data_IF_206800641123
#
_entry.id   IF_206800641123
#
_cell.length_a   1.000
_cell.length_b   1.000
_cell.length_c   1.000
_cell.angle_alpha   90.00
_cell.angle_beta   90.00
_cell.angle_gamma   90.00
#
_symmetry.space_group_name_H-M   'P 1'
#
loop_
_entity.id
_entity.type
_entity.pdbx_description
1 polymer ?
#
# COMPACT_ATOMS: atom_id res chain seq x y z
N UNK A 1 18.95 34.15 -16.97
CA UNK A 1 18.62 34.08 -15.53
C UNK A 1 17.28 32.94 -15.19
N UNK A 2 18.40 31.59 -14.75
CA UNK A 2 17.40 30.40 -14.42
C UNK A 2 16.82 30.21 -13.25
N UNK A 3 15.53 30.56 -13.53
CA UNK A 3 14.86 30.42 -12.14
C UNK A 3 14.83 29.54 -11.42
N UNK A 4 15.48 28.92 -10.29
CA UNK A 4 15.76 27.74 -9.41
C UNK A 4 14.51 27.26 -9.33
N UNK A 5 13.29 26.77 -9.47
CA UNK A 5 12.04 25.88 -9.57
C UNK A 5 12.09 25.30 -7.97
N UNK A 6 11.97 26.76 -7.19
CA UNK A 6 11.51 25.99 -5.40
C UNK A 6 11.56 24.56 -5.44
N UNK A 7 11.85 24.14 -4.93
CA UNK A 7 11.23 22.83 -4.58
C UNK A 7 10.34 22.53 -3.64
N UNK A 8 9.34 21.56 -3.92
CA UNK A 8 7.80 21.77 -3.21
C UNK A 8 8.25 20.62 -2.30
N UNK A 9 8.15 20.88 -1.30
CA UNK A 9 7.97 20.37 -0.12
C UNK A 9 7.81 18.98 -0.45
N UNK A 10 8.59 17.96 -0.46
CA UNK A 10 7.69 16.04 -0.29
C UNK A 10 6.70 16.31 0.76
N UNK A 11 5.84 15.22 0.51
CA UNK A 11 4.12 15.34 1.33
C UNK A 11 4.29 13.46 1.73
N UNK A 12 3.74 13.91 3.01
CA UNK A 12 3.76 12.29 3.75
C UNK A 12 2.75 11.71 2.69
N UNK A 13 2.84 10.35 2.96
CA UNK A 13 2.07 8.91 2.05
C UNK A 13 1.63 8.30 3.47
N UNK A 14 0.17 7.54 2.80
CA UNK A 14 0.29 6.34 3.16
C UNK A 14 0.01 5.59 2.06
N UNK A 15 1.14 4.46 2.28
CA UNK A 15 1.11 3.04 1.27
C UNK A 15 0.12 2.05 2.17
N UNK A 16 -0.78 1.52 0.75
CA UNK A 16 -1.86 0.60 1.10
C UNK A 16 -1.55 -0.60 0.21
N UNK A 17 -1.48 -2.26 1.41
CA UNK A 17 -1.63 -2.90 0.08
C UNK A 17 -3.35 -3.42 -0.31
N UNK A 18 -3.80 -3.97 -1.48
CA UNK A 18 -4.40 -3.94 -2.21
C UNK A 18 -5.63 -5.07 -1.78
N UNK A 19 -5.27 -6.34 -1.59
CA UNK A 19 -6.20 -7.24 -1.02
C UNK A 19 -6.39 -7.88 0.28
N UNK A 20 -7.18 -7.88 0.75
CA UNK A 20 -7.34 -8.11 2.78
C UNK A 20 -6.84 -6.88 2.92
N UNK A 21 -6.64 -6.06 2.54
CA UNK A 21 -6.43 -4.37 3.35
C UNK A 21 -7.31 -3.59 2.68
N UNK A 22 -6.96 -3.35 1.43
CA UNK A 22 -8.23 -1.65 0.88
C UNK A 22 -9.80 -2.42 0.27
N UNK A 23 -9.32 -3.89 -0.83
CA UNK A 23 -10.46 -4.71 -1.16
C UNK A 23 -10.07 -5.75 -0.89
N UNK A 24 -11.59 -6.61 -0.40
CA UNK A 24 -12.01 -7.77 -0.57
C UNK A 24 -10.65 -9.10 -1.00
N UNK A 25 -10.23 -9.66 -0.24
CA UNK A 25 -8.93 -10.92 -1.11
C UNK A 25 -9.85 -12.04 -1.66
N UNK A 26 -9.87 -11.46 -3.30
CA UNK A 26 -10.35 -12.56 -4.13
C UNK A 26 -9.17 -13.05 -4.35
N UNK A 27 -8.60 -14.17 -4.39
CA UNK A 27 -7.38 -15.20 -4.90
C UNK A 27 -7.04 -14.58 -6.09
N UNK A 28 -6.16 -14.12 -6.77
CA UNK A 28 -5.53 -13.94 -8.43
C UNK A 28 -6.83 -12.54 -9.22
N UNK A 29 -7.66 -12.10 -8.31
CA UNK A 29 -8.90 -11.20 -9.33
C UNK A 29 -8.54 -10.49 -9.79
N UNK A 30 -8.80 -10.33 -11.15
CA UNK A 30 -8.95 -9.36 -12.01
C UNK A 30 -10.03 -8.94 -12.80
N UNK A 31 -11.17 -9.50 -12.29
CA UNK A 31 -12.87 -9.13 -12.27
C UNK A 31 -12.84 -8.32 -11.89
N UNK A 32 -13.23 -7.08 -12.36
CA UNK A 32 -14.00 -5.85 -11.74
C UNK A 32 -15.25 -6.16 -11.44
N UNK A 33 -16.21 -7.01 -11.49
CA UNK A 33 -17.57 -7.73 -11.29
C UNK A 33 -17.16 -8.07 -9.50
N UNK A 34 -16.07 -8.19 -9.25
CA UNK A 34 -15.51 -9.41 -8.09
C UNK A 34 -14.98 -8.27 -6.83
N UNK A 35 -14.56 -6.82 -7.72
CA UNK A 35 -14.05 -5.96 -6.73
C UNK A 35 -15.08 -5.51 -5.45
N UNK A 36 -14.84 -5.71 -4.29
CA UNK A 36 -15.27 -5.07 -3.01
C UNK A 36 -14.61 -4.00 -2.41
N UNK A 37 -14.95 -3.43 -1.81
CA UNK A 37 -13.96 -2.49 -0.51
C UNK A 37 -14.30 -3.25 0.68
N UNK A 38 -13.24 -3.13 1.18
CA UNK A 38 -13.16 -3.46 2.81
C UNK A 38 -14.07 -2.65 3.53
N UNK A 39 -14.34 -2.98 4.37
CA UNK A 39 -15.11 -1.98 5.52
C UNK A 39 -14.74 -1.07 6.26
N UNK A 40 -15.17 -0.01 6.09
CA UNK A 40 -14.79 1.21 6.31
C UNK A 40 -13.72 1.48 5.60
N UNK A 41 -13.14 1.39 4.34
CA UNK A 41 -12.27 1.78 3.37
C UNK A 41 -12.41 3.01 2.92
N UNK A 42 -13.70 3.48 2.34
CA UNK A 42 -13.94 5.16 2.13
C UNK A 42 -13.76 6.07 3.29
N UNK A 43 -14.30 5.52 4.45
CA UNK A 43 -13.91 6.41 5.60
C UNK A 43 -12.67 6.89 5.83
N UNK A 44 -11.75 5.48 5.54
CA UNK A 44 -10.60 5.40 6.10
C UNK A 44 -9.66 6.31 5.03
N UNK A 45 -9.85 6.62 3.82
CA UNK A 45 -8.90 6.68 2.90
C UNK A 45 -9.05 8.27 2.35
N UNK A 46 -10.88 9.08 2.88
CA UNK A 46 -11.19 10.34 3.00
C UNK A 46 -10.69 11.35 4.28
N UNK A 47 -10.71 10.36 5.30
CA UNK A 47 -9.63 10.75 6.83
C UNK A 47 -8.06 11.02 6.63
N UNK A 48 -7.42 9.65 5.73
CA UNK A 48 -6.40 10.46 5.62
C UNK A 48 -5.85 11.25 4.68
N UNK A 49 -7.05 11.51 2.85
CA UNK A 49 -6.62 12.12 2.00
C UNK A 49 -6.95 13.69 3.05
N UNK A 50 -7.83 14.13 3.84
CA UNK A 50 -7.90 15.42 4.89
C UNK A 50 -7.12 15.85 5.45
N UNK A 51 -6.12 14.58 6.20
CA UNK A 51 -5.05 15.22 6.53
C UNK A 51 -3.84 15.43 5.75
N UNK A 52 -4.03 15.54 4.62
CA UNK A 52 -3.03 15.78 3.47
C UNK A 52 -1.82 15.08 3.61
N UNK A 53 -2.15 13.71 3.14
CA UNK A 53 -1.65 12.55 2.89
C UNK A 53 -1.43 12.11 1.44
N UNK A 54 -0.94 11.59 0.74
CA UNK A 54 -0.93 11.14 -0.63
C UNK A 54 -1.50 9.80 -0.10
N UNK A 55 -2.36 8.98 -0.96
CA UNK A 55 -2.90 7.43 -1.01
C UNK A 55 -1.99 7.02 -2.00
N UNK A 56 -1.48 5.57 -1.78
CA UNK A 56 -0.59 5.10 -2.77
C UNK A 56 -0.66 3.56 -2.46
N UNK A 57 -1.45 2.85 -3.11
CA UNK A 57 -1.73 1.42 -3.28
C UNK A 57 -0.09 1.05 -3.82
N UNK A 58 0.24 0.04 -2.89
CA UNK A 58 1.34 -0.64 -3.39
C UNK A 58 0.65 -2.73 -3.25
N UNK A 59 1.14 -3.10 -4.36
CA UNK A 59 0.53 -4.62 -4.50
C UNK A 59 1.47 -5.55 -4.71
N UNK A 60 1.66 -6.92 -4.60
CA UNK A 60 1.90 -8.22 -4.87
C UNK A 60 1.05 -8.78 -6.13
N UNK A 61 1.35 -9.66 -7.37
CA UNK A 61 0.19 -9.43 -8.16
C UNK A 61 1.61 -10.59 -8.92
N UNK A 62 1.70 -11.68 -8.81
CA UNK A 62 2.37 -12.71 -8.80
C UNK A 62 1.69 -13.47 -10.04
N UNK A 63 0.14 -13.47 -10.14
CA UNK A 63 -0.63 -14.51 -10.91
C UNK A 63 0.13 -13.49 -12.78
N UNK A 64 1.05 -12.39 -12.95
CA UNK A 64 1.17 -12.14 -14.25
C UNK A 64 2.13 -13.38 -14.40
N UNK A 65 2.94 -13.54 -13.69
CA UNK A 65 4.41 -14.10 -13.87
C UNK A 65 3.53 -15.63 -14.13
N UNK A 66 2.57 -15.67 -13.27
CA UNK A 66 2.42 -17.39 -13.40
C UNK A 66 1.35 -17.34 -14.52
N UNK A 67 1.15 -16.59 -15.09
CA UNK A 67 0.13 -16.68 -16.69
C UNK A 67 -1.54 -16.93 -16.54
N UNK A 68 -1.53 -16.56 -14.92
CA UNK A 68 -3.08 -16.23 -14.65
C UNK A 68 -4.29 -15.08 -15.29
N UNK A 69 -3.24 -14.26 -15.54
CA UNK A 69 -3.93 -12.75 -16.15
C UNK A 69 -2.54 -12.32 -17.20
N UNK A 70 -3.09 -11.15 -17.64
CA UNK A 70 -1.65 -10.32 -18.44
C UNK A 70 -2.08 -8.99 -17.78
N UNK A 71 -0.87 -8.00 -17.92
CA UNK A 71 -0.82 -6.90 -17.60
C UNK A 71 -2.40 -5.96 -17.72
N UNK A 72 -2.75 -6.12 -19.16
CA UNK A 72 -3.77 -5.52 -19.02
C UNK A 72 -5.45 -5.71 -18.51
N UNK A 73 -5.46 -7.06 -17.46
CA UNK A 73 -6.49 -7.46 -17.06
C UNK A 73 -6.13 -6.72 -15.73
N UNK A 74 -5.00 -6.36 -15.12
CA UNK A 74 -4.89 -5.66 -13.87
C UNK A 74 -4.75 -4.57 -14.22
N UNK A 75 -4.32 -3.95 -15.24
CA UNK A 75 -4.80 -2.38 -15.80
C UNK A 75 -6.29 -1.96 -15.38
N UNK A 76 -7.23 -2.90 -16.23
CA UNK A 76 -8.94 -3.06 -16.15
C UNK A 76 -9.47 -2.78 -14.56
N UNK A 77 -8.62 -3.57 -13.91
CA UNK A 77 -9.19 -3.94 -12.30
C UNK A 77 -8.70 -2.66 -11.89
N UNK A 78 -7.37 -2.17 -11.81
CA UNK A 78 -6.92 -0.87 -11.41
C UNK A 78 -7.95 0.58 -11.64
N UNK A 79 -7.92 0.32 -13.45
CA UNK A 79 -9.51 1.66 -13.66
C UNK A 79 -10.89 1.45 -13.16
N UNK A 80 -11.04 -0.11 -12.65
CA UNK A 80 -12.37 -0.42 -11.58
C UNK A 80 -12.20 0.35 -10.31
N UNK A 81 -11.37 0.24 -9.87
CA UNK A 81 -11.02 0.23 -8.82
C UNK A 81 -10.60 2.26 -8.61
N UNK A 82 -10.06 3.10 -9.42
CA UNK A 82 -10.07 4.22 -9.28
C UNK A 82 -11.56 4.40 -9.56
N UNK A 83 -12.18 4.43 -10.31
CA UNK A 83 -13.59 4.84 -10.80
C UNK A 83 -14.01 4.64 -9.57
N UNK A 84 -14.38 3.50 -9.18
CA UNK A 84 -15.40 3.20 -7.88
C UNK A 84 -14.92 3.84 -6.23
N UNK A 85 -13.66 4.06 -6.25
CA UNK A 85 -13.15 5.40 -4.90
C UNK A 85 -13.71 6.69 -5.60
N UNK A 86 -13.27 6.91 -6.81
CA UNK A 86 -13.97 7.88 -7.34
C UNK A 86 -15.74 8.31 -7.20
N UNK A 87 -16.22 7.56 -7.39
CA UNK A 87 -17.80 8.19 -6.76
C UNK A 87 -17.96 8.16 -5.61
N UNK A 88 -16.87 8.15 -4.60
CA UNK A 88 -16.85 8.17 -3.27
C UNK A 88 -15.96 9.28 -3.00
N UNK A 89 -15.90 10.28 -3.59
CA UNK A 89 -14.67 11.28 -3.93
C UNK A 89 -13.54 11.27 -3.07
N UNK A 90 -13.22 9.90 -3.37
CA UNK A 90 -11.68 9.81 -3.54
C UNK A 90 -10.75 9.55 -4.10
N UNK A 91 -9.71 10.07 -4.52
CA UNK A 91 -8.48 10.00 -4.92
C UNK A 91 -7.43 9.26 -4.68
N UNK A 92 -6.85 7.81 -5.79
CA UNK A 92 -5.53 7.76 -5.27
C UNK A 92 -4.49 8.08 -6.16
N UNK A 93 -3.33 8.65 -5.58
CA UNK A 93 -2.07 9.02 -6.42
C UNK A 93 -1.19 8.20 -6.88
N UNK A 94 -1.64 6.78 -6.50
CA UNK A 94 -0.38 5.85 -7.35
C UNK A 94 -1.00 4.74 -6.81
N UNK A 95 -0.92 3.72 -8.38
CA UNK A 95 -1.16 2.20 -8.26
C UNK A 95 0.14 1.30 -8.27
N UNK A 96 0.89 0.94 -7.74
CA UNK A 96 2.46 0.33 -7.60
C UNK A 96 1.90 -1.33 -7.64
N UNK A 97 2.57 -2.11 -8.27
CA UNK A 97 2.14 -3.51 -8.57
C UNK A 97 3.39 -4.59 -9.19
N UNK A 98 3.80 -5.12 -8.03
CA UNK A 98 4.81 -6.31 -8.59
C UNK A 98 4.43 -7.27 -8.89
N UNK A 99 4.78 -7.60 -10.77
CA UNK A 99 4.47 -8.64 -11.02
C UNK A 99 4.83 -10.37 -11.44
N UNK A 100 6.08 -9.84 -10.32
CA UNK A 100 6.69 -11.26 -10.14
C UNK A 100 6.23 -12.30 -9.10
N UNK A 101 6.43 -13.73 -9.35
CA UNK A 101 6.35 -14.60 -8.29
C UNK A 101 7.27 -14.28 -7.46
N UNK A 102 6.93 -15.47 -6.89
CA UNK A 102 8.26 -15.71 -5.19
C UNK A 102 9.22 -15.91 -6.09
N UNK A 103 10.48 -16.20 -5.42
CA UNK A 103 11.46 -16.58 -5.55
C UNK A 103 11.72 -17.85 -5.24
N UNK A 104 12.50 -19.09 -6.19
CA UNK A 104 12.78 -20.37 -5.29
C UNK A 104 14.09 -20.37 -4.38
N UNK A 105 13.48 -21.16 -3.80
CA UNK A 105 14.45 -21.49 -2.42
C UNK A 105 15.87 -21.25 -2.82
N UNK A 106 16.66 -19.90 -2.41
CA UNK A 106 18.34 -20.00 -2.64
C UNK A 106 18.32 -19.09 -3.81
N UNK A 107 17.12 -18.39 -4.64
CA UNK A 107 17.30 -17.63 -5.79
C UNK A 107 17.22 -15.63 -5.11
N UNK A 108 17.79 -15.09 -5.58
CA UNK A 108 17.50 -13.69 -5.46
C UNK A 108 16.56 -13.33 -5.79
N UNK A 109 15.25 -12.86 -5.00
CA UNK A 109 13.88 -11.91 -5.51
C UNK A 109 14.10 -10.55 -6.34
N UNK A 110 12.72 -10.38 -6.79
CA UNK A 110 12.93 -8.96 -7.44
C UNK A 110 13.14 -7.81 -6.46
N UNK A 111 13.93 -6.78 -6.69
CA UNK A 111 13.35 -5.21 -5.32
C UNK A 111 12.32 -5.02 -5.42
N UNK A 112 11.79 -5.34 -6.10
CA UNK A 112 9.75 -4.68 -6.04
C UNK A 112 8.59 -5.27 -4.85
N UNK A 113 9.03 -6.98 -5.31
CA UNK A 113 7.86 -7.78 -4.47
C UNK A 113 8.33 -7.37 -2.84
N UNK A 114 6.80 -6.75 -2.38
CA UNK A 114 7.40 -6.96 -0.69
C UNK A 114 7.47 -8.45 -0.11
N UNK A 115 8.04 -8.77 0.78
CA UNK A 115 8.75 -7.39 1.71
C UNK A 115 9.80 -6.63 0.75
N UNK A 116 10.10 -7.15 -0.26
CA UNK A 116 11.09 -5.85 -0.59
C UNK A 116 10.37 -4.58 -0.66
N UNK A 117 11.26 -3.50 -0.54
CA UNK A 117 10.62 -1.65 -0.12
C UNK A 117 10.74 -1.22 -1.69
N UNK A 118 11.17 -1.93 -3.36
CA UNK A 118 11.22 -1.29 -4.14
C UNK A 118 9.95 -0.36 -4.86
N UNK A 119 8.79 -0.83 -4.65
CA UNK A 119 7.27 -0.71 -4.76
C UNK A 119 7.16 1.03 -3.92
N UNK A 120 7.17 0.73 -2.69
CA UNK A 120 7.57 2.21 -1.91
C UNK A 120 8.41 3.12 -2.53
N UNK A 121 9.80 2.93 -2.40
CA UNK A 121 10.85 3.60 -2.88
C UNK A 121 10.73 4.45 -4.38
N UNK A 122 10.18 3.30 -5.68
CA UNK A 122 9.24 3.95 -6.41
C UNK A 122 8.42 5.51 -6.64
N UNK A 123 7.42 4.80 -5.65
CA UNK A 123 6.64 5.70 -5.62
C UNK A 123 7.00 7.10 -4.98
N UNK A 124 7.92 6.73 -4.05
CA UNK A 124 8.67 8.66 -3.88
C UNK A 124 9.18 8.86 -4.34
N UNK A 125 9.87 8.49 -5.17
CA UNK A 125 10.53 9.06 -6.30
C UNK A 125 9.72 9.71 -7.17
N UNK A 126 8.99 8.98 -7.55
CA UNK A 126 7.90 9.49 -8.70
C UNK A 126 6.81 10.49 -8.19
N UNK A 127 5.94 10.41 -7.39
CA UNK A 127 5.10 11.18 -6.54
C UNK A 127 6.09 11.98 -5.36
N UNK A 128 7.49 12.43 -5.38
CA UNK A 128 7.83 13.08 -4.31
C UNK A 128 7.50 12.98 -2.70
N UNK A 129 7.90 11.95 -2.72
CA UNK A 129 7.02 11.90 -1.13
C UNK A 129 7.98 11.40 -0.22
N UNK A 130 7.73 11.90 1.25
CA UNK A 130 8.14 11.95 2.55
C UNK A 130 8.46 10.74 3.17
N UNK A 131 8.92 9.31 2.85
CA UNK A 131 8.96 8.30 3.88
C UNK A 131 9.15 8.34 5.13
N UNK A 132 9.94 9.15 5.54
CA UNK A 132 9.99 9.50 6.61
C UNK A 132 8.74 9.42 7.56
N UNK A 133 7.52 10.62 7.22
CA UNK A 133 6.83 10.98 7.53
C UNK A 133 5.75 9.91 6.99
N UNK A 134 5.74 9.13 6.51
CA UNK A 134 4.73 8.24 5.97
C UNK A 134 4.45 6.62 6.41
N UNK A 135 3.58 6.16 6.18
CA UNK A 135 2.92 4.76 6.51
C UNK A 135 3.00 3.77 5.68
N UNK A 136 2.97 2.17 5.61
CA UNK A 136 2.45 1.38 5.31
C UNK A 136 1.53 0.95 5.87
N UNK A 137 0.07 0.48 5.45
CA UNK A 137 -0.61 -0.42 6.26
C UNK A 137 -0.67 -1.32 5.00
N UNK A 138 -1.30 -2.54 5.79
CA UNK A 138 -1.37 -3.64 5.24
C UNK A 138 -1.55 -4.71 5.96
N UNK A 139 -2.14 -5.99 5.44
CA UNK A 139 -2.93 -7.31 6.43
C UNK A 139 -1.76 -8.34 7.01
N UNK A 140 -0.64 -8.64 5.74
CA UNK A 140 0.80 -9.59 6.63
C UNK A 140 1.66 -8.88 6.85
N UNK A 141 2.57 -9.77 7.73
CA UNK A 141 3.99 -9.12 7.68
C UNK A 141 5.13 -8.00 6.97
N UNK A 142 4.98 -9.59 5.17
CA UNK A 142 5.57 -8.69 4.77
C UNK A 142 5.33 -7.56 4.01
N UNK A 143 4.25 -6.58 4.35
CA UNK A 143 3.85 -5.14 4.13
C UNK A 143 4.13 -4.38 5.28
N UNK A 144 4.45 -5.09 6.41
CA UNK A 144 5.13 -4.35 7.57
C UNK A 144 6.44 -4.36 7.26
N UNK A 145 7.40 -5.13 7.00
CA UNK A 145 9.08 -5.43 6.81
C UNK A 145 9.36 -4.17 5.34
N UNK A 146 8.56 -4.17 4.21
CA UNK A 146 8.46 -3.81 3.02
C UNK A 146 8.63 -1.97 3.69
N UNK A 147 7.28 -1.84 4.90
CA UNK A 147 7.50 -0.38 5.24
C UNK A 147 8.40 -0.28 6.03
N UNK A 148 8.80 -0.84 7.08
CA UNK A 148 10.18 -0.54 7.38
C UNK A 148 11.30 -0.56 6.73
N UNK A 149 11.60 -1.29 5.97
CA UNK A 149 12.88 -0.84 5.01
C UNK A 149 12.93 0.39 4.10
N UNK A 150 12.12 0.30 4.03
CA UNK A 150 11.40 1.56 3.11
C UNK A 150 11.93 3.02 3.84
N UNK A 151 11.59 2.93 5.69
CA UNK A 151 11.97 3.80 6.28
C UNK A 151 10.54 4.43 6.58
N UNK A 152 9.66 3.93 6.33
CA UNK A 152 8.29 4.42 6.80
C UNK A 152 7.22 3.65 8.30
N UNK A 153 7.15 3.90 9.07
CA UNK A 153 5.63 3.74 10.28
C UNK A 153 5.21 2.80 9.55
N UNK A 154 4.53 1.85 10.37
CA UNK A 154 4.14 0.66 9.78
C UNK A 154 2.48 0.41 10.42
N UNK A 155 1.33 -0.15 10.34
CA UNK A 155 0.24 -0.66 10.75
C UNK A 155 -0.52 -1.73 10.21
N UNK A 156 -0.22 -3.12 10.76
CA UNK A 156 -0.82 -4.04 10.77
C UNK A 156 -2.09 -4.37 10.91
N UNK A 157 -2.70 -4.56 9.53
CA UNK A 157 -4.52 -5.21 10.16
C UNK A 157 -4.27 -6.44 10.82
N UNK A 158 -4.71 -6.38 11.70
CA UNK A 158 -4.88 -8.27 12.44
C UNK A 158 -6.28 -8.41 12.09
N UNK A 159 -6.69 -9.27 10.68
CA UNK A 159 -8.25 -9.94 9.97
C UNK A 159 -7.58 -11.05 10.06
N UNK A 160 -6.57 -11.77 10.18
CA UNK A 160 -6.84 -13.29 10.45
C UNK A 160 -5.96 -13.91 9.06
N UNK A 161 -5.35 -12.85 7.96
CA UNK A 161 -4.91 -13.07 7.05
C UNK A 161 -3.61 -13.53 7.10
N UNK A 162 -2.95 -12.92 8.15
CA UNK A 162 -0.64 -13.30 8.31
C UNK A 162 -1.46 -14.83 9.20
N UNK A 163 -0.60 -15.98 8.40
CA UNK A 163 -0.55 -17.06 8.55
C UNK A 163 1.02 -17.89 8.54
N UNK A 164 1.97 -16.78 8.39
CA UNK A 164 3.27 -17.32 8.97
C UNK A 164 3.61 -16.52 9.65
N UNK A 165 3.79 -16.03 10.75
CA UNK A 165 4.35 -15.37 11.76
C UNK A 165 5.91 -15.60 11.79
N UNK A 166 6.31 -15.57 11.10
CA UNK A 166 8.19 -15.43 11.37
C UNK A 166 8.73 -13.79 11.67
N UNK A 167 8.83 -14.15 12.66
CA UNK A 167 9.43 -12.98 13.67
C UNK A 167 10.89 -12.82 13.17
N UNK A 168 10.57 -11.35 13.04
CA UNK A 168 11.74 -10.57 12.90
C UNK A 168 11.95 -8.85 13.37
N UNK A 169 13.32 -8.21 13.67
CA UNK A 169 13.16 -6.96 13.66
C UNK A 169 11.81 -5.46 13.16
N UNK A 170 12.50 -6.32 11.53
CA UNK A 170 11.79 -5.64 10.70
C UNK A 170 10.43 -6.01 10.41
N UNK A 171 10.06 -7.23 10.98
CA UNK A 171 8.92 -7.41 10.82
C UNK A 171 7.64 -7.01 12.18
N UNK A 172 8.28 -6.47 12.85
CA UNK A 172 7.24 -5.63 14.21
C UNK A 172 6.41 -4.48 13.63
N UNK A 173 4.86 -4.40 13.57
CA UNK A 173 4.51 -3.09 13.38
C UNK A 173 4.68 -1.97 14.10
N UNK A 174 4.03 -0.63 14.17
CA UNK A 174 4.24 -0.04 15.02
C UNK A 174 2.84 -0.18 15.89
N UNK A 175 2.22 -0.20 14.75
CA UNK A 175 0.59 -0.28 15.98
C UNK A 175 -0.16 -1.48 15.06
N UNK A 176 -1.08 -1.85 15.68
CA UNK A 176 -2.21 -2.70 15.19
C UNK A 176 -3.44 -2.19 14.96
N UNK A 177 -4.10 -2.75 14.08
CA UNK A 177 -5.70 -2.13 14.03
C UNK A 177 -6.47 -3.36 13.43
N UNK A 178 -8.10 -3.31 13.68
CA UNK A 178 -8.70 -4.47 12.74
C UNK A 178 -9.12 -3.89 11.83
N UNK A 179 -9.35 -3.02 11.62
CA UNK A 179 -9.78 -2.36 10.12
C UNK A 179 -9.06 -1.14 9.57
N UNK A 180 -8.77 -1.40 8.69
CA UNK A 180 -8.42 0.30 7.48
C UNK A 180 -8.82 1.57 8.11
N UNK A 181 -10.05 1.58 9.12
CA UNK A 181 -10.68 2.67 9.54
C UNK A 181 -9.90 3.06 10.52
N UNK A 182 -9.53 2.20 11.68
CA UNK A 182 -8.94 2.50 12.58
C UNK A 182 -7.48 2.48 12.51
N UNK A 183 -6.55 2.13 11.54
CA UNK A 183 -5.45 2.50 11.03
C UNK A 183 -5.78 3.83 10.50
N UNK A 184 -6.43 4.67 9.87
CA UNK A 184 -6.53 5.53 9.78
C UNK A 184 -6.50 6.40 10.91
N UNK A 185 -7.24 6.20 12.15
CA UNK A 185 -7.35 6.78 13.14
C UNK A 185 -6.37 7.06 13.71
N UNK A 186 -5.44 6.07 14.28
CA UNK A 186 -3.77 5.71 14.54
C UNK A 186 -2.97 6.46 13.70
N UNK A 187 -3.20 6.42 12.46
CA UNK A 187 -2.20 7.09 11.75
C UNK A 187 -2.72 8.80 12.13
N UNK A 188 -3.53 9.23 12.41
CA UNK A 188 -4.43 11.08 11.98
C UNK A 188 -3.41 11.67 13.82
N UNK A 189 -4.06 10.19 14.81
CA UNK A 189 -3.01 10.51 15.58
C UNK A 189 -1.88 11.13 16.15
N UNK A 190 -1.50 9.59 15.77
CA UNK A 190 0.36 9.79 15.35
C UNK A 190 0.82 10.76 14.52
N UNK A 191 0.46 11.68 13.89
CA UNK A 191 0.97 12.49 13.03
C UNK A 191 0.83 13.76 13.68
N UNK A 192 -0.50 13.84 15.08
CA UNK A 192 -0.64 15.03 15.67
C UNK A 192 0.23 15.00 17.26
N UNK A 193 0.94 13.94 17.57
CA UNK A 193 1.42 13.60 18.76
C UNK A 193 2.88 14.74 18.66
N UNK A 194 3.93 15.24 19.10
CA UNK A 194 4.44 16.16 19.41
C UNK A 194 5.65 15.14 19.38
N UNK A 195 6.63 14.91 18.82
CA UNK A 195 8.31 14.33 19.36
C UNK A 195 8.53 14.76 19.98
#
# INVERSE_FOLDING_TARGET
>A
MSAVRAGMAKRPAVFIDKDGTLVEDVPYNVDPAQLRLTRGAVQALRLLARHGNSLVVVTNQPGIAMKLFDRAALDTLQQALFEMLARHDVQLDGFYACPHAEPESGEFGCVCRKPAPGLLLQAAHELRLDLSHSWMVGDILNDVEAGRRAGCRTVLLDVGNETEWLESPLRVPHHKAGDLLQAAELIVVAANSPH
#
